data_IF_799093127907
#
_entry.id   IF_799093127907
#
_cell.length_a   1.000
_cell.length_b   1.000
_cell.length_c   1.000
_cell.angle_alpha   90.00
_cell.angle_beta   90.00
_cell.angle_gamma   90.00
#
_symmetry.space_group_name_H-M   'P 1'
#
loop_
_entity.id
_entity.type
_entity.pdbx_description
1 polymer ?
#
# COMPACT_ATOMS: atom_id res chain seq x y z
N UNK A 1 24.86 -16.61 13.97
CA UNK A 1 25.39 -15.08 14.13
C UNK A 1 24.97 -15.08 15.40
N UNK A 2 25.88 -14.36 16.23
CA UNK A 2 26.07 -14.25 17.76
C UNK A 2 25.34 -13.28 18.54
N UNK A 3 24.60 -13.41 19.29
CA UNK A 3 23.67 -12.29 19.75
C UNK A 3 24.47 -11.39 20.66
N UNK A 4 24.45 -9.94 20.39
CA UNK A 4 25.00 -9.19 21.27
C UNK A 4 23.97 -8.34 22.16
N UNK A 5 23.91 -8.96 23.57
CA UNK A 5 23.05 -8.36 24.19
C UNK A 5 24.51 -7.33 25.28
N UNK A 6 24.04 -5.96 25.22
CA UNK A 6 24.73 -4.77 26.01
C UNK A 6 23.86 -5.25 27.37
N UNK A 7 24.56 -5.64 28.33
CA UNK A 7 24.41 -5.72 29.84
C UNK A 7 24.93 -4.55 30.69
N UNK A 8 23.90 -3.60 31.15
CA UNK A 8 24.66 -2.46 32.05
C UNK A 8 24.37 -3.10 33.19
N UNK A 9 25.24 -3.16 34.32
CA UNK A 9 25.03 -3.39 35.56
C UNK A 9 25.24 -2.43 36.65
N UNK A 10 23.95 -1.56 36.81
CA UNK A 10 23.47 -0.73 38.38
C UNK A 10 22.61 -1.23 39.14
N UNK A 11 22.93 -1.86 40.10
CA UNK A 11 21.63 -1.83 40.87
C UNK A 11 20.90 -2.71 40.49
N UNK A 12 20.62 -4.33 41.20
CA UNK A 12 19.77 -5.15 41.10
C UNK A 12 18.51 -5.55 40.43
N UNK A 13 18.59 -4.93 38.96
CA UNK A 13 17.22 -4.80 38.17
C UNK A 13 17.97 -5.09 36.61
N UNK A 14 17.80 -6.19 36.07
CA UNK A 14 18.01 -6.49 34.86
C UNK A 14 17.22 -6.21 34.14
N UNK A 15 16.75 -5.24 33.20
CA UNK A 15 16.09 -4.88 31.89
C UNK A 15 16.80 -5.41 30.69
N UNK A 16 16.27 -6.59 30.76
CA UNK A 16 16.65 -7.37 29.12
C UNK A 16 15.75 -6.74 27.78
N UNK A 17 16.88 -5.94 26.54
CA UNK A 17 15.87 -4.90 26.09
C UNK A 17 16.28 -5.88 25.24
N UNK A 18 14.91 -7.05 24.47
CA UNK A 18 14.89 -7.52 23.07
C UNK A 18 14.40 -6.51 22.55
N UNK A 19 15.60 -5.93 21.23
CA UNK A 19 15.18 -5.49 20.04
C UNK A 19 14.47 -6.52 19.18
N UNK A 20 13.44 -7.02 19.31
CA UNK A 20 12.79 -7.62 17.84
C UNK A 20 13.35 -7.42 16.69
N UNK A 21 14.45 -7.86 16.28
CA UNK A 21 14.54 -7.53 14.45
C UNK A 21 13.40 -7.50 14.03
N UNK A 22 13.21 -6.64 13.48
CA UNK A 22 12.02 -6.74 12.45
C UNK A 22 12.38 -7.48 10.90
N UNK A 23 12.16 -8.43 10.70
CA UNK A 23 12.19 -9.19 9.84
C UNK A 23 11.94 -8.09 8.50
N UNK A 24 12.49 -7.24 7.90
CA UNK A 24 12.02 -6.95 6.65
C UNK A 24 11.51 -8.05 5.16
N UNK A 25 10.31 -7.97 5.40
CA UNK A 25 9.68 -8.86 4.38
C UNK A 25 10.46 -8.19 2.87
N UNK A 26 11.00 -8.93 2.18
CA UNK A 26 11.68 -8.22 1.24
C UNK A 26 10.33 -7.42 0.13
N UNK A 27 10.60 -6.43 0.13
CA UNK A 27 8.85 -5.37 -0.40
C UNK A 27 8.52 -5.92 -1.92
N UNK A 28 7.25 -6.90 -1.91
CA UNK A 28 6.89 -7.82 -2.64
C UNK A 28 6.36 -6.38 -3.60
N UNK A 29 7.35 -6.60 -4.87
CA UNK A 29 6.91 -6.24 -6.01
C UNK A 29 5.70 -5.90 -6.78
N UNK A 30 4.76 -4.87 -6.68
CA UNK A 30 3.59 -4.80 -7.17
C UNK A 30 4.44 -4.12 -8.24
N UNK A 31 3.95 -4.12 -9.80
CA UNK A 31 3.76 -2.94 -10.73
C UNK A 31 2.44 -2.23 -10.91
N UNK A 32 2.82 -1.17 -10.97
CA UNK A 32 1.27 -0.31 -11.13
C UNK A 32 1.91 0.71 -12.02
N UNK A 33 0.80 0.50 -13.18
CA UNK A 33 0.76 1.44 -14.26
C UNK A 33 -0.39 2.19 -14.15
N UNK A 34 -0.62 4.09 -14.21
CA UNK A 34 -1.57 5.16 -14.88
C UNK A 34 -1.54 4.56 -15.83
N UNK A 35 -2.93 4.43 -16.35
CA UNK A 35 -3.77 4.13 -17.43
C UNK A 35 -4.20 5.09 -18.31
N UNK A 36 -4.84 6.26 -17.56
CA UNK A 36 -5.17 7.31 -17.69
C UNK A 36 -5.94 8.61 -16.62
N UNK A 37 -4.99 9.34 -17.03
CA UNK A 37 -5.99 10.62 -16.07
C UNK A 37 -7.11 12.04 -16.90
N UNK A 38 -7.51 11.82 -16.17
CA UNK A 38 -8.51 13.37 -17.15
C UNK A 38 -9.58 13.44 -15.92
N UNK A 39 -9.66 14.79 -16.96
CA UNK A 39 -11.16 15.58 -16.07
C UNK A 39 -12.09 15.61 -17.00
N UNK A 40 -12.18 14.59 -18.19
CA UNK A 40 -13.28 14.42 -19.32
C UNK A 40 -14.17 13.14 -18.96
N UNK A 41 -15.10 12.80 -19.21
CA UNK A 41 -16.31 11.91 -19.52
C UNK A 41 -16.00 10.96 -21.04
N UNK A 42 -16.56 9.90 -20.84
CA UNK A 42 -15.93 8.60 -22.03
C UNK A 42 -16.38 9.28 -23.68
N UNK A 43 -17.48 10.44 -23.08
CA UNK A 43 -18.33 10.90 -24.84
C UNK A 43 -17.37 12.33 -24.75
N UNK A 44 -15.65 12.71 -23.94
CA UNK A 44 -15.53 13.49 -24.10
C UNK A 44 -15.77 14.91 -23.40
N UNK A 45 -16.63 14.78 -22.66
CA UNK A 45 -17.64 16.33 -21.97
C UNK A 45 -16.92 16.16 -20.77
N UNK A 46 -16.79 17.50 -20.18
CA UNK A 46 -15.49 18.02 -19.08
C UNK A 46 -16.40 17.19 -17.79
N UNK A 47 -15.66 17.08 -16.88
CA UNK A 47 -16.73 16.19 -15.55
C UNK A 47 -17.10 17.62 -14.76
N UNK A 48 -17.93 17.40 -14.16
CA UNK A 48 -18.49 19.02 -13.40
C UNK A 48 -17.71 19.63 -12.27
N UNK A 49 -17.59 20.65 -11.92
CA UNK A 49 -17.17 21.45 -11.03
C UNK A 49 -17.82 21.09 -10.26
N UNK A 50 -17.04 20.71 -8.83
CA UNK A 50 -17.66 20.62 -7.89
C UNK A 50 -16.92 21.89 -6.59
N UNK A 51 -17.48 22.25 -5.68
CA UNK A 51 -17.28 23.67 -4.85
C UNK A 51 -15.85 23.99 -4.09
N UNK A 52 -15.16 22.50 -4.40
CA UNK A 52 -13.78 22.66 -3.49
C UNK A 52 -12.92 22.22 -4.76
N UNK A 53 -12.64 21.35 -5.76
CA UNK A 53 -11.80 21.25 -7.02
C UNK A 53 -12.43 20.86 -7.58
N UNK A 54 -12.07 20.39 -9.25
CA UNK A 54 -11.94 19.84 -10.53
C UNK A 54 -11.80 18.45 -9.98
N UNK A 55 -12.76 17.32 -10.60
CA UNK A 55 -12.84 16.07 -10.73
C UNK A 55 -11.68 16.08 -11.35
N UNK A 56 -11.12 14.43 -10.74
CA UNK A 56 -9.77 13.88 -12.19
C UNK A 56 -10.83 12.17 -12.10
N UNK A 57 -10.69 11.61 -13.02
CA UNK A 57 -10.46 10.07 -13.05
C UNK A 57 -9.37 9.61 -13.13
N UNK A 58 -8.68 8.79 -12.14
CA UNK A 58 -7.67 8.32 -12.63
C UNK A 58 -7.96 6.60 -12.55
N UNK A 59 -6.93 5.99 -13.81
CA UNK A 59 -7.66 4.25 -13.96
C UNK A 59 -5.62 4.13 -13.78
N UNK A 60 -5.66 2.89 -12.97
CA UNK A 60 -4.58 2.09 -12.39
C UNK A 60 -4.49 1.04 -12.68
N UNK A 61 -3.65 0.62 -13.28
CA UNK A 61 -3.66 -0.87 -14.03
C UNK A 61 -2.72 -1.47 -12.44
N UNK A 62 -2.95 -2.43 -11.58
CA UNK A 62 -1.85 -3.36 -10.91
C UNK A 62 -1.46 -4.85 -11.37
N UNK A 63 -0.39 -5.34 -11.09
CA UNK A 63 0.23 -6.47 -11.07
C UNK A 63 0.55 -6.70 -10.03
N UNK A 64 0.01 -7.93 -9.01
CA UNK A 64 1.15 -8.76 -8.53
C UNK A 64 1.11 -10.49 -8.67
N UNK A 65 2.28 -10.30 -7.94
CA UNK A 65 2.57 -11.91 -7.71
C UNK A 65 1.48 -12.91 -7.31
N UNK A 66 1.39 -14.20 -7.38
CA UNK A 66 0.73 -15.04 -7.22
C UNK A 66 1.13 -15.12 -5.21
N UNK A 67 0.01 -14.63 -4.12
CA UNK A 67 -0.18 -15.03 -2.77
C UNK A 67 0.57 -13.56 -2.26
N UNK A 68 0.29 -12.81 -2.96
CA UNK A 68 0.51 -10.93 -2.39
C UNK A 68 -1.08 -10.57 -1.59
N UNK A 69 -1.03 -10.45 -0.10
CA UNK A 69 -1.86 -9.64 0.31
C UNK A 69 -1.85 -8.10 -0.07
N UNK A 70 -2.83 -7.58 -0.28
CA UNK A 70 -3.34 -6.02 -0.71
C UNK A 70 -3.00 -5.71 0.92
N UNK A 71 -2.83 -4.89 1.45
CA UNK A 71 -2.64 -3.93 2.58
C UNK A 71 -3.67 -3.33 2.91
N UNK A 72 -4.49 -3.44 3.80
CA UNK A 72 -5.43 -2.48 4.52
C UNK A 72 -5.24 -1.23 3.96
N UNK A 73 -6.18 -0.40 3.39
CA UNK A 73 -5.81 1.42 2.94
C UNK A 73 -7.36 1.94 3.21
N UNK A 74 -7.26 3.42 3.59
CA UNK A 74 -8.48 4.22 3.91
C UNK A 74 -8.87 4.61 2.36
N UNK A 75 -10.18 4.35 2.41
CA UNK A 75 -10.24 5.39 0.99
C UNK A 75 -10.58 6.79 1.18
N UNK A 76 -10.31 7.60 0.69
CA UNK A 76 -10.50 8.92 0.67
C UNK A 76 -11.99 9.55 -0.62
N UNK A 77 -11.31 8.85 -1.60
CA UNK A 77 -12.36 8.72 -2.78
C UNK A 77 -13.02 7.66 -3.25
N UNK A 78 -13.93 7.58 -4.06
CA UNK A 78 -14.33 6.64 -4.43
C UNK A 78 -13.89 5.63 -5.53
N UNK A 79 -13.50 4.22 -5.51
CA UNK A 79 -12.45 3.78 -6.20
C UNK A 79 -13.33 2.65 -6.49
N UNK A 80 -13.22 1.65 -7.84
CA UNK A 80 -13.56 0.58 -7.96
C UNK A 80 -12.29 -0.65 -8.45
N UNK A 81 -12.53 -1.37 -8.48
CA UNK A 81 -11.77 -2.38 -9.40
C UNK A 81 -12.37 -3.36 -10.31
N UNK A 82 -11.77 -3.46 -11.35
CA UNK A 82 -11.65 -4.67 -12.26
C UNK A 82 -11.01 -5.70 -12.26
N UNK A 83 -11.71 -7.37 -11.80
CA UNK A 83 -10.31 -8.25 -11.49
C UNK A 83 -10.22 -9.17 -13.48
N UNK A 84 -9.03 -8.38 -14.16
CA UNK A 84 -9.38 -9.15 -15.51
C UNK A 84 -8.44 -10.60 -15.38
N UNK A 85 -7.58 -10.62 -14.58
CA UNK A 85 -7.11 -12.15 -14.86
C UNK A 85 -6.88 -12.91 -12.95
N UNK A 86 -6.68 -14.13 -12.90
CA UNK A 86 -6.68 -14.79 -11.61
C UNK A 86 -7.66 -14.65 -10.78
N UNK A 87 -7.75 -14.74 -9.64
CA UNK A 87 -8.63 -14.69 -8.06
C UNK A 87 -8.04 -13.74 -7.18
N UNK A 88 -9.46 -13.22 -7.08
CA UNK A 88 -8.70 -12.24 -5.48
C UNK A 88 -9.77 -13.51 -4.11
N UNK A 89 -8.77 -13.44 -3.43
CA UNK A 89 -9.38 -14.11 -2.17
C UNK A 89 -8.43 -14.44 -1.01
N UNK A 90 -8.94 -14.18 0.49
CA UNK A 90 -8.49 -14.34 1.13
C UNK A 90 -8.18 -15.80 1.59
#
# INVERSE_FOLDING_TARGET
MLDSCATLFYGAVVYTSCENARADTPAQQVETTELIRTSQSLDGAELPDYLLRRPELVAVKYVFSLGVKLGWHYHVAINYSVLRIGRIGG
#
